data_IF_547598952321
#
_entry.id   IF_547598952321
#
_cell.length_a   1.000
_cell.length_b   1.000
_cell.length_c   1.000
_cell.angle_alpha   90.00
_cell.angle_beta   90.00
_cell.angle_gamma   90.00
#
_symmetry.space_group_name_H-M   'P 1'
#
loop_
_entity.id
_entity.type
_entity.pdbx_description
1 polymer ?
#
# COMPACT_ATOMS: atom_id res chain seq x y z
N UNK A 1 -13.02 -8.18 30.94
CA UNK A 1 -13.23 -9.13 29.42
C UNK A 1 -11.46 -9.09 29.11
N UNK A 2 -11.35 -10.14 28.13
CA UNK A 2 -10.05 -10.42 27.85
C UNK A 2 -9.88 -9.35 26.93
N UNK A 3 -8.60 -8.96 26.26
CA UNK A 3 -8.59 -8.03 24.81
C UNK A 3 -8.84 -8.78 23.84
N UNK A 4 -9.10 -10.08 23.56
CA UNK A 4 -9.23 -11.58 22.62
C UNK A 4 -11.18 -11.18 22.41
N UNK A 5 -11.88 -10.95 23.46
CA UNK A 5 -13.27 -11.07 23.23
C UNK A 5 -13.75 -10.14 22.54
N UNK A 6 -12.96 -8.88 22.66
CA UNK A 6 -13.18 -7.43 21.67
C UNK A 6 -13.09 -7.98 20.17
N UNK A 7 -12.43 -8.89 19.73
CA UNK A 7 -11.46 -8.74 19.00
C UNK A 7 -12.19 -9.74 17.32
N UNK A 8 -12.17 -8.46 16.54
CA UNK A 8 -13.15 -8.53 15.29
C UNK A 8 -12.71 -9.42 13.87
N UNK A 9 -10.93 -8.26 13.34
CA UNK A 9 -10.73 -8.75 12.78
C UNK A 9 -9.19 -9.02 12.63
N UNK A 10 -8.27 -9.68 11.64
CA UNK A 10 -6.64 -9.59 11.75
C UNK A 10 -6.57 -8.33 10.48
N UNK A 11 -5.76 -6.95 10.32
CA UNK A 11 -5.62 -6.99 9.11
C UNK A 11 -4.43 -6.73 8.58
N UNK A 12 -3.46 -7.20 7.61
CA UNK A 12 -2.48 -7.49 6.95
C UNK A 12 -2.25 -6.82 5.48
N UNK A 13 -1.10 -5.59 6.56
CA UNK A 13 -0.62 -4.78 4.82
C UNK A 13 1.02 -5.33 4.80
N UNK A 14 0.88 -5.90 3.50
CA UNK A 14 2.19 -7.02 3.30
C UNK A 14 2.74 -6.27 1.69
N UNK A 15 3.73 -5.29 2.11
CA UNK A 15 4.34 -5.00 0.77
C UNK A 15 5.80 -5.81 0.55
N UNK A 16 6.20 -4.86 -0.52
CA UNK A 16 7.45 -5.55 -1.12
C UNK A 16 8.65 -5.62 -0.01
N UNK A 17 8.96 -4.45 0.80
CA UNK A 17 9.84 -4.25 1.65
C UNK A 17 9.50 -4.67 3.34
N UNK A 18 8.13 -4.77 3.72
CA UNK A 18 7.74 -5.16 5.15
C UNK A 18 6.76 -5.47 5.07
N UNK A 19 6.21 -5.82 6.01
CA UNK A 19 4.85 -6.19 6.76
C UNK A 19 4.36 -5.51 8.13
N UNK A 20 3.05 -4.95 8.02
CA UNK A 20 2.37 -4.73 9.07
C UNK A 20 1.55 -5.36 9.48
N UNK A 21 0.81 -5.55 10.50
CA UNK A 21 -0.27 -6.49 11.21
C UNK A 21 -0.80 -5.91 12.39
N UNK A 22 -2.67 -6.31 12.28
CA UNK A 22 -3.03 -5.23 13.38
C UNK A 22 -4.28 -6.53 13.75
N UNK A 23 -4.56 -6.15 15.02
CA UNK A 23 -4.91 -6.89 15.85
C UNK A 23 -6.49 -6.04 16.03
N UNK A 24 -7.80 -5.79 15.23
CA UNK A 24 -8.52 -4.56 15.31
C UNK A 24 -9.62 -5.48 16.25
N UNK A 25 -10.40 -4.67 16.92
CA UNK A 25 -11.54 -4.44 17.88
C UNK A 25 -12.85 -4.30 17.12
N UNK A 26 -13.96 -4.95 17.55
CA UNK A 26 -15.32 -4.84 17.47
C UNK A 26 -15.66 -3.25 17.07
N UNK A 27 -14.98 -2.21 17.67
CA UNK A 27 -15.48 -0.85 17.52
C UNK A 27 -14.37 0.01 16.99
N UNK A 28 -13.38 -0.82 16.19
CA UNK A 28 -12.24 -0.53 15.27
C UNK A 28 -11.02 -0.21 15.75
N UNK A 29 -11.02 -0.21 17.07
CA UNK A 29 -9.62 0.11 18.01
C UNK A 29 -8.69 -0.96 17.78
N UNK A 30 -7.48 -0.42 17.25
CA UNK A 30 -6.05 -1.12 17.38
C UNK A 30 -5.81 -2.19 18.62
N UNK A 31 -6.04 -2.82 19.00
CA UNK A 31 -5.88 -3.93 20.14
C UNK A 31 -4.22 -4.10 20.17
N UNK A 32 -3.31 -4.37 19.07
CA UNK A 32 -2.22 -4.94 18.91
C UNK A 32 -1.87 -4.41 17.10
N UNK A 33 -0.58 -4.46 17.46
CA UNK A 33 0.10 -3.51 16.33
C UNK A 33 1.36 -4.55 15.89
N UNK A 34 1.58 -5.06 14.99
CA UNK A 34 3.39 -5.93 14.84
C UNK A 34 4.05 -5.56 13.80
N UNK A 35 4.90 -5.27 13.66
CA UNK A 35 5.77 -4.12 12.51
C UNK A 35 6.96 -5.48 12.09
N UNK A 36 7.54 -5.99 11.24
CA UNK A 36 8.07 -7.01 10.18
C UNK A 36 8.90 -6.59 9.22
N UNK A 37 10.37 -6.58 8.80
CA UNK A 37 10.95 -6.81 8.08
C UNK A 37 10.72 -7.64 6.94
N UNK A 38 10.05 -8.98 7.54
CA UNK A 38 9.73 -9.95 6.23
C UNK A 38 8.51 -9.23 5.47
N UNK A 39 8.58 -8.70 4.25
CA UNK A 39 7.91 -8.11 2.86
C UNK A 39 8.85 -9.48 1.53
N UNK A 40 7.38 -9.62 0.61
CA UNK A 40 7.41 -10.37 0.07
C UNK A 40 8.96 -10.83 -0.69
N UNK A 41 10.03 -9.76 -0.71
CA UNK A 41 10.95 -9.86 -1.11
C UNK A 41 12.02 -10.02 -0.42
N UNK A 42 11.93 -10.72 0.82
CA UNK A 42 12.91 -10.90 1.71
C UNK A 42 12.71 -12.60 1.62
N UNK A 43 13.98 -12.94 2.13
CA UNK A 43 13.89 -14.50 2.13
C UNK A 43 12.77 -15.34 3.13
N UNK A 44 12.92 -14.87 4.23
CA UNK A 44 11.65 -15.09 4.82
C UNK A 44 10.29 -14.77 4.50
N UNK A 45 10.07 -13.91 3.54
CA UNK A 45 8.75 -13.50 3.52
C UNK A 45 8.76 -14.42 1.89
N UNK A 46 9.35 -15.09 1.31
CA UNK A 46 9.04 -16.03 0.88
C UNK A 46 8.56 -17.59 0.93
N UNK A 47 8.31 -17.85 2.04
CA UNK A 47 7.44 -18.82 2.97
C UNK A 47 6.44 -18.28 3.40
N UNK A 48 5.70 -17.36 2.87
CA UNK A 48 4.32 -17.15 2.95
C UNK A 48 3.54 -17.53 4.20
N UNK A 49 2.98 -18.85 3.98
CA UNK A 49 2.46 -19.53 5.10
C UNK A 49 3.28 -19.68 6.23
N UNK A 50 4.54 -20.22 6.49
CA UNK A 50 5.56 -19.57 7.90
C UNK A 50 5.65 -18.68 8.54
N UNK A 51 5.60 -17.53 7.51
CA UNK A 51 5.41 -16.06 8.28
C UNK A 51 4.03 -15.55 8.82
N UNK A 52 3.48 -16.09 8.11
CA UNK A 52 1.80 -16.03 8.77
C UNK A 52 1.73 -16.79 9.80
N UNK A 53 1.68 -18.31 9.66
CA UNK A 53 2.04 -19.03 11.07
C UNK A 53 2.80 -18.49 12.63
N UNK A 54 3.90 -18.15 11.94
CA UNK A 54 4.69 -17.02 13.08
C UNK A 54 3.96 -16.04 13.57
N UNK A 55 3.64 -15.28 12.22
CA UNK A 55 3.58 -13.92 13.23
C UNK A 55 1.81 -13.80 13.98
N UNK A 56 1.07 -14.72 12.93
CA UNK A 56 -0.97 -14.20 12.98
C UNK A 56 -1.32 -15.25 14.02
N UNK A 57 -0.36 -16.67 14.09
CA UNK A 57 -0.53 -18.09 14.71
C UNK A 57 -1.00 -17.96 15.94
N UNK A 58 -0.09 -16.93 16.97
CA UNK A 58 -0.63 -16.58 18.29
C UNK A 58 -1.79 -15.91 18.55
N UNK A 59 -2.24 -15.31 17.88
CA UNK A 59 -3.58 -14.83 18.05
C UNK A 59 -4.82 -15.74 17.58
N UNK A 60 -4.51 -16.20 16.35
CA UNK A 60 -5.28 -17.64 15.78
C UNK A 60 -5.04 -18.62 16.62
N UNK A 61 -4.60 -19.05 17.63
CA UNK A 61 -4.61 -20.03 19.09
C UNK A 61 -5.78 -19.88 19.60
N UNK A 62 -5.80 -18.22 20.01
CA UNK A 62 -6.84 -17.79 20.66
C UNK A 62 -7.99 -17.50 20.30
N UNK A 63 -7.90 -16.99 18.97
CA UNK A 63 -9.55 -17.18 18.19
C UNK A 63 -9.33 -17.80 17.28
N UNK A 64 -9.37 -19.18 16.55
CA UNK A 64 -9.10 -20.15 15.32
C UNK A 64 -10.00 -19.64 13.95
N UNK A 65 -11.08 -19.08 14.44
CA UNK A 65 -12.02 -18.26 13.60
C UNK A 65 -12.29 -17.11 13.09
N UNK A 66 -11.01 -16.08 13.67
CA UNK A 66 -10.98 -14.76 13.34
C UNK A 66 -11.16 -14.10 11.83
N UNK A 67 -11.41 -13.40 11.18
CA UNK A 67 -11.42 -13.26 9.85
C UNK A 67 -9.99 -12.82 9.47
N UNK A 68 -9.49 -12.37 8.35
CA UNK A 68 -8.19 -12.58 8.25
C UNK A 68 -8.22 -11.68 6.89
N UNK A 69 -7.71 -10.43 6.97
CA UNK A 69 -7.89 -9.25 5.71
C UNK A 69 -6.14 -8.77 5.29
N UNK A 70 -5.81 -9.38 3.86
CA UNK A 70 -4.67 -8.68 3.50
C UNK A 70 -4.80 -8.47 2.20
N UNK A 71 -3.96 -6.83 2.14
CA UNK A 71 -3.46 -5.93 1.39
C UNK A 71 -2.17 -5.86 0.99
N UNK A 72 -1.89 -5.50 -0.20
CA UNK A 72 -0.37 -4.94 -0.58
C UNK A 72 0.14 -6.30 -1.27
N UNK A 73 1.61 -6.06 -1.58
CA UNK A 73 2.01 -7.15 -2.57
C UNK A 73 2.08 -8.26 -2.75
N UNK A 74 1.56 -8.76 -1.32
CA UNK A 74 1.19 -10.13 -1.35
C UNK A 74 0.14 -10.48 -2.17
N UNK A 75 -0.38 -9.62 -2.50
CA UNK A 75 -1.56 -9.84 -3.32
C UNK A 75 -1.20 -9.77 -5.28
N UNK A 76 0.35 -9.62 -5.69
CA UNK A 76 0.64 -9.26 -7.01
C UNK A 76 0.96 -11.12 -7.54
N UNK A 77 1.36 -11.36 -8.19
CA UNK A 77 2.01 -11.98 -9.38
C UNK A 77 3.05 -12.96 -8.26
N UNK A 78 3.82 -11.95 -7.58
CA UNK A 78 5.18 -12.53 -6.93
C UNK A 78 4.43 -12.73 -5.53
N UNK A 79 3.41 -12.49 -4.99
CA UNK A 79 2.89 -12.92 -3.82
C UNK A 79 2.25 -14.14 -3.19
N UNK A 80 1.15 -14.17 -2.38
CA UNK A 80 1.27 -15.45 -1.41
C UNK A 80 -0.51 -16.08 -2.96
N UNK A 81 -0.79 -15.28 -3.16
CA UNK A 81 -2.11 -14.90 -4.18
C UNK A 81 -2.05 -14.02 -5.17
N UNK A 82 -1.79 -14.25 -6.57
CA UNK A 82 -2.19 -13.35 -7.57
C UNK A 82 -3.75 -13.27 -7.90
N UNK A 83 -4.33 -11.70 -7.14
CA UNK A 83 -5.65 -11.42 -7.39
C UNK A 83 -5.64 -10.23 -8.69
N UNK A 84 -6.70 -10.45 -9.77
CA UNK A 84 -6.91 -9.55 -10.34
C UNK A 84 -6.90 -8.23 -10.17
N UNK A 85 -6.77 -7.17 -10.89
CA UNK A 85 -7.11 -5.81 -10.54
C UNK A 85 -8.73 -5.17 -10.96
N UNK A 86 -8.88 -4.54 -9.87
CA UNK A 86 -10.53 -3.42 -10.09
C UNK A 86 -10.42 -2.53 -11.20
N UNK A 87 -11.08 -2.58 -12.25
CA UNK A 87 -11.31 -1.14 -12.77
C UNK A 87 -11.60 -0.05 -12.02
N UNK A 88 -11.24 0.57 -12.32
CA UNK A 88 -12.15 2.02 -11.86
C UNK A 88 -13.13 2.92 -12.90
N UNK A 89 -14.32 3.15 -12.23
CA UNK A 89 -14.03 4.01 -10.72
C UNK A 89 -14.87 2.61 -9.73
N UNK A 90 -14.33 2.67 -8.30
CA UNK A 90 -14.50 1.75 -7.38
C UNK A 90 -14.51 2.44 -6.00
N UNK A 91 -15.23 1.86 -5.02
CA UNK A 91 -15.49 2.16 -3.69
C UNK A 91 -15.31 0.94 -2.70
N UNK A 92 -15.51 1.62 -1.25
CA UNK A 92 -15.42 0.53 -0.50
C UNK A 92 -15.95 -1.34 -0.88
N UNK A 93 -17.48 -0.88 -1.37
CA UNK A 93 -18.07 -1.80 -1.31
C UNK A 93 -17.78 -2.66 -2.54
N UNK A 94 -17.46 -2.12 -3.60
CA UNK A 94 -16.72 -3.00 -4.82
C UNK A 94 -15.74 -3.59 -4.55
N UNK A 95 -14.46 -2.91 -3.91
CA UNK A 95 -13.34 -3.56 -3.52
C UNK A 95 -14.04 -4.73 -2.97
N UNK A 96 -15.06 -4.68 -1.48
CA UNK A 96 -15.11 -5.81 -0.77
C UNK A 96 -15.97 -7.12 -1.10
N UNK A 97 -16.77 -6.88 -2.14
CA UNK A 97 -17.37 -7.92 -3.45
C UNK A 97 -16.37 -8.53 -4.11
N UNK A 98 -14.98 -7.67 -4.26
CA UNK A 98 -14.00 -8.18 -5.35
C UNK A 98 -12.92 -8.79 -3.98
N UNK A 99 -13.25 -9.55 -3.05
CA UNK A 99 -12.19 -10.00 -2.55
C UNK A 99 -12.02 -11.53 -2.57
N UNK A 100 -10.75 -12.39 -2.46
CA UNK A 100 -10.55 -12.86 -2.79
C UNK A 100 -9.89 -14.38 -1.69
N UNK A 101 -11.32 -15.22 -1.46
CA UNK A 101 -10.97 -16.17 -0.14
C UNK A 101 -10.03 -16.88 -0.45
N UNK A 102 -9.05 -17.64 0.09
CA UNK A 102 -8.20 -18.09 0.11
C UNK A 102 -8.48 -19.10 2.05
N UNK A 103 -8.41 -20.91 1.70
CA UNK A 103 -8.81 -21.29 2.88
C UNK A 103 -7.37 -21.90 3.45
N UNK A 104 -6.92 -21.54 4.71
CA UNK A 104 -5.83 -22.05 5.24
C UNK A 104 -6.01 -23.17 5.63
N UNK A 105 -7.30 -23.42 6.71
CA UNK A 105 -7.69 -25.08 6.84
C UNK A 105 -8.91 -24.69 6.85
N UNK A 106 -9.62 -25.60 7.65
CA UNK A 106 -11.28 -25.80 7.51
C UNK A 106 -11.87 -24.61 8.83
N UNK A 107 -11.54 -24.29 9.71
CA UNK A 107 -11.40 -22.86 9.76
C UNK A 107 -10.77 -21.39 10.01
N UNK A 108 -10.00 -21.30 9.31
CA UNK A 108 -9.21 -19.80 9.00
C UNK A 108 -9.25 -19.73 7.74
N UNK A 109 -9.83 -18.30 7.59
CA UNK A 109 -9.77 -17.73 6.07
C UNK A 109 -9.09 -16.81 6.00
N UNK A 110 -8.26 -16.53 4.83
CA UNK A 110 -7.83 -15.12 4.72
C UNK A 110 -8.56 -14.65 3.42
N UNK A 111 -9.10 -13.55 3.21
CA UNK A 111 -9.37 -12.29 2.54
C UNK A 111 -8.49 -11.31 1.87
N UNK A 112 -7.89 -11.30 0.45
CA UNK A 112 -6.91 -11.10 -0.10
C UNK A 112 -7.66 -9.90 -1.26
N UNK A 113 -7.08 -8.49 -0.50
CA UNK A 113 -8.00 -7.53 -1.22
C UNK A 113 -7.19 -7.21 -3.01
N UNK A 114 -7.48 -7.25 -3.36
CA UNK A 114 -7.62 -6.87 -5.13
C UNK A 114 -6.93 -5.37 -5.29
N UNK A 115 -5.55 -4.90 -6.44
CA UNK A 115 -5.32 -3.64 -6.65
C UNK A 115 -6.23 -3.09 -7.55
N UNK A 116 -6.19 -1.96 -7.99
CA UNK A 116 -7.08 -1.15 -8.99
C UNK A 116 -6.43 -0.89 -9.74
N UNK A 117 -7.08 -0.80 -11.09
CA UNK A 117 -7.13 -0.56 -12.60
C UNK A 117 -7.12 1.00 -12.94
N UNK A 118 -6.61 1.46 -13.93
CA UNK A 118 -7.46 2.88 -14.61
C UNK A 118 -7.00 2.49 -15.54
N UNK A 119 -7.31 3.21 -17.00
CA UNK A 119 -7.35 3.58 -18.52
C UNK A 119 -7.26 5.00 -18.75
N UNK A 120 -6.04 5.70 -18.57
CA UNK A 120 -6.60 7.32 -19.19
C UNK A 120 -7.50 7.66 -20.25
N UNK A 121 -7.83 8.72 -20.93
CA UNK A 121 -8.66 9.15 -22.25
C UNK A 121 -7.54 8.72 -23.38
N UNK A 122 -6.12 8.75 -23.50
CA UNK A 122 -5.32 8.40 -23.98
C UNK A 122 -4.77 6.74 -24.15
N UNK A 123 -5.65 5.99 -23.40
CA UNK A 123 -5.67 5.04 -23.56
C UNK A 123 -4.19 3.73 -22.61
N UNK A 124 -3.36 5.24 -21.79
CA UNK A 124 -2.24 4.62 -21.22
C UNK A 124 -3.13 3.66 -20.22
N UNK A 125 -2.43 2.49 -19.30
CA UNK A 125 -2.53 2.49 -18.52
C UNK A 125 -1.80 2.30 -16.73
N UNK A 126 -2.65 2.40 -15.75
CA UNK A 126 -1.90 2.78 -14.71
C UNK A 126 -2.31 1.20 -13.44
N UNK A 127 -1.67 0.94 -12.75
CA UNK A 127 -2.12 0.21 -11.46
C UNK A 127 -1.37 0.53 -10.08
N UNK A 128 -2.35 0.61 -9.49
CA UNK A 128 -2.05 0.34 -7.79
C UNK A 128 -2.32 -0.95 -6.88
N UNK A 129 -1.39 -1.00 -6.07
CA UNK A 129 -2.22 -2.35 -4.94
C UNK A 129 -1.26 -2.15 -3.44
N UNK A 130 -2.37 -2.03 -2.64
CA UNK A 130 -2.26 -1.26 -1.03
C UNK A 130 -2.32 -0.13 -1.01
N UNK A 131 -2.37 0.98 -2.26
CA UNK A 131 -2.91 2.04 -2.06
C UNK A 131 -4.19 2.53 -1.67
N UNK A 132 -5.09 1.67 -3.10
CA UNK A 132 -6.47 1.39 -3.29
C UNK A 132 -6.91 1.89 -1.38
N UNK A 133 -6.29 0.26 -0.11
CA UNK A 133 -6.76 0.22 0.61
C UNK A 133 -7.14 1.28 1.59
N UNK A 134 -5.57 2.04 1.13
CA UNK A 134 -5.30 3.48 2.05
C UNK A 134 -6.56 4.66 1.66
N UNK A 135 -6.66 5.08 0.33
CA UNK A 135 -7.43 5.67 -0.16
C UNK A 135 -8.93 5.01 0.65
N UNK A 136 -9.52 4.12 0.00
CA UNK A 136 -11.25 3.71 1.00
C UNK A 136 -11.12 4.08 2.12
N UNK A 137 -10.23 3.63 2.79
CA UNK A 137 -10.24 3.90 3.98
C UNK A 137 -10.45 5.59 4.86
N UNK A 138 -10.18 6.50 3.80
CA UNK A 138 -10.69 8.11 3.90
C UNK A 138 -11.69 8.49 2.92
N UNK A 139 -12.13 7.35 2.11
CA UNK A 139 -13.50 7.94 1.06
C UNK A 139 -15.17 8.47 2.37
N UNK A 140 -15.26 9.19 1.60
CA UNK A 140 -16.52 9.92 2.14
C UNK A 140 -17.99 9.58 1.35
N UNK A 141 -18.24 8.81 1.56
CA UNK A 141 -19.99 8.75 1.06
C UNK A 141 -20.92 9.94 0.92
N UNK A 142 -20.31 11.14 0.44
CA UNK A 142 -21.33 11.76 0.17
C UNK A 142 -21.10 12.96 -1.26
N UNK A 143 -22.12 13.39 -1.71
CA UNK A 143 -22.12 13.89 -2.63
C UNK A 143 -21.31 15.26 -2.64
N UNK A 144 -20.13 15.21 -1.79
CA UNK A 144 -18.97 16.68 -1.92
C UNK A 144 -18.31 16.87 -2.84
N UNK A 145 -17.39 17.68 -2.71
CA UNK A 145 -16.56 18.18 -3.85
C UNK A 145 -15.14 16.83 -4.00
N UNK A 146 -14.75 16.61 -5.16
CA UNK A 146 -13.11 15.82 -5.64
C UNK A 146 -12.58 16.39 -5.00
N UNK A 147 -12.42 14.75 -4.41
CA UNK A 147 -10.79 14.81 -3.17
C UNK A 147 -10.07 14.01 -4.04
N UNK A 148 -8.83 14.78 -3.48
CA UNK A 148 -7.37 14.34 -4.18
C UNK A 148 -6.42 13.72 -3.04
N UNK A 149 -6.23 12.41 -3.53
CA UNK A 149 -4.73 12.04 -2.88
C UNK A 149 -3.71 11.88 -3.00
N UNK A 150 -2.87 12.23 -2.42
CA UNK A 150 -1.21 11.98 -2.68
C UNK A 150 -0.50 11.02 -1.85
N UNK A 151 -0.19 9.92 -2.41
CA UNK A 151 0.36 8.92 -1.41
C UNK A 151 1.75 8.86 -2.01
N UNK A 152 2.71 9.10 -1.54
CA UNK A 152 4.43 9.54 -1.79
C UNK A 152 4.59 8.17 -1.19
N UNK A 153 5.93 7.54 -1.99
CA UNK A 153 6.45 6.48 -1.96
C UNK A 153 7.54 5.96 -2.69
N UNK A 154 7.98 4.59 -3.25
CA UNK A 154 8.66 3.95 -4.17
C UNK A 154 8.19 5.17 -5.84
N UNK A 155 6.69 4.53 -5.60
CA UNK A 155 5.75 4.50 -6.76
C UNK A 155 4.80 5.43 -6.24
N UNK A 156 5.04 6.90 -6.69
CA UNK A 156 3.96 7.72 -5.64
C UNK A 156 2.81 8.07 -6.30
N UNK A 157 1.56 8.18 -5.56
CA UNK A 157 0.47 7.95 -6.74
C UNK A 157 -0.17 9.14 -6.38
N UNK A 158 -0.81 10.19 -7.26
CA UNK A 158 -1.96 10.64 -7.53
C UNK A 158 -3.24 10.77 -7.37
N UNK A 159 -4.51 10.65 -6.58
CA UNK A 159 -5.73 9.87 -7.15
C UNK A 159 -6.80 10.79 -6.87
N UNK A 160 -7.89 10.83 -7.85
CA UNK A 160 -9.27 11.22 -7.83
C UNK A 160 -10.40 10.75 -6.80
N UNK A 161 -11.05 11.43 -6.37
CA UNK A 161 -12.12 10.60 -5.47
C UNK A 161 -13.47 11.30 -5.72
N UNK A 162 -14.88 10.93 -5.83
CA UNK A 162 -16.12 11.26 -5.54
C UNK A 162 -16.61 10.47 -5.34
N UNK A 163 -17.84 10.65 -4.47
CA UNK A 163 -19.33 10.13 -4.15
C UNK A 163 -18.55 8.60 -3.71
N UNK A 164 -17.70 8.68 -2.60
CA UNK A 164 -17.34 7.31 -1.98
C UNK A 164 -16.45 6.44 -3.11
N UNK A 165 -15.69 6.64 -4.12
CA UNK A 165 -15.26 5.59 -5.19
C UNK A 165 -14.10 6.92 -5.76
N UNK A 166 -12.69 6.05 -6.07
CA UNK A 166 -11.68 6.41 -6.45
C UNK A 166 -12.19 6.11 -8.12
N UNK A 167 -11.83 7.55 -8.85
CA UNK A 167 -12.63 8.08 -10.11
C UNK A 167 -11.47 7.39 -11.07
N UNK A 168 -10.08 7.92 -10.54
CA UNK A 168 -8.83 8.43 -11.50
C UNK A 168 -7.64 8.26 -10.84
N UNK A 169 -6.25 8.35 -11.44
CA UNK A 169 -5.12 8.34 -10.55
C UNK A 169 -3.73 7.98 -11.80
N UNK A 170 -3.00 8.55 -11.31
CA UNK A 170 -1.00 8.62 -12.13
C UNK A 170 -0.18 8.27 -10.92
N UNK A 171 0.85 7.36 -11.70
CA UNK A 171 1.89 6.99 -10.98
C UNK A 171 2.72 7.56 -10.94
N UNK A 172 3.85 7.54 -10.28
CA UNK A 172 5.29 8.53 -10.89
C UNK A 172 6.14 7.51 -9.63
N UNK A 173 7.19 7.46 -10.57
CA UNK A 173 8.41 6.83 -9.93
C UNK A 173 9.66 7.30 -9.83
N UNK A 174 9.27 8.49 -8.19
CA UNK A 174 9.73 9.13 -7.90
C UNK A 174 10.38 8.88 -6.78
N UNK A 175 10.37 8.01 -5.82
CA UNK A 175 11.28 7.08 -4.58
C UNK A 175 12.44 6.42 -5.52
N UNK A 176 11.81 5.47 -6.47
CA UNK A 176 12.05 4.80 -7.33
C UNK A 176 14.05 5.14 -7.66
N UNK A 177 13.21 6.39 -8.71
CA UNK A 177 14.09 7.06 -9.63
C UNK A 177 14.94 7.79 -8.52
N UNK A 178 14.69 8.59 -7.47
CA UNK A 178 15.99 8.86 -6.51
C UNK A 178 16.56 8.14 -5.84
N UNK A 179 15.73 6.60 -5.92
CA UNK A 179 17.09 5.85 -4.99
C UNK A 179 18.20 5.64 -6.10
N UNK A 180 17.94 5.29 -7.36
CA UNK A 180 18.52 4.85 -8.16
C UNK A 180 19.89 5.95 -9.00
N UNK A 181 19.33 7.27 -8.57
CA UNK A 181 19.99 7.76 -8.94
C UNK A 181 21.30 8.73 -7.68
N UNK A 182 20.63 8.12 -6.14
CA UNK A 182 21.39 8.68 -5.20
C UNK A 182 22.54 7.54 -4.90
N UNK A 183 22.17 6.15 -5.40
CA UNK A 183 22.36 4.97 -4.96
C UNK A 183 23.31 4.18 -6.07
N UNK A 184 23.24 4.28 -7.20
CA UNK A 184 23.91 3.59 -8.25
C UNK A 184 24.09 4.40 -9.31
N UNK A 185 24.51 5.63 -9.24
CA UNK A 185 24.54 6.67 -10.10
C UNK A 185 25.93 7.88 -9.70
N UNK A 186 26.65 8.24 -10.75
CA UNK A 186 27.59 9.23 -10.57
C UNK A 186 27.21 10.39 -9.68
N UNK A 187 26.01 10.80 -9.88
CA UNK A 187 25.45 11.95 -8.94
C UNK A 187 25.48 11.56 -7.37
N UNK A 188 24.80 10.33 -7.43
CA UNK A 188 25.87 9.77 -5.48
C UNK A 188 26.37 10.04 -5.06
N UNK A 189 27.88 10.17 -5.60
CA UNK A 189 28.98 10.26 -5.14
C UNK A 189 29.35 11.76 -4.71
N UNK A 190 28.93 12.63 -4.79
CA UNK A 190 28.77 13.89 -4.43
C UNK A 190 27.82 14.21 -3.30
N UNK A 191 26.97 13.54 -3.39
CA UNK A 191 25.59 13.41 -1.79
C UNK A 191 26.19 13.71 -0.56
N UNK A 192 25.83 14.17 -0.25
CA UNK A 192 26.32 14.33 1.38
C UNK A 192 24.91 13.91 2.42
N UNK A 193 24.95 12.83 3.09
CA UNK A 193 23.18 12.33 3.83
C UNK A 193 23.07 13.45 4.51
N UNK A 194 21.86 13.84 4.53
CA UNK A 194 21.08 14.94 5.46
C UNK A 194 19.70 14.28 6.17
N UNK A 195 19.65 14.34 6.96
CA UNK A 195 18.57 14.02 7.55
C UNK A 195 17.42 14.72 8.10
N UNK A 196 17.62 16.10 7.90
CA UNK A 196 16.70 17.23 8.10
C UNK A 196 15.90 17.25 7.02
N UNK A 197 14.46 17.19 7.32
CA UNK A 197 13.08 17.65 6.74
C UNK A 197 13.32 18.87 5.96
N UNK A 198 12.93 18.99 4.76
CA UNK A 198 13.19 20.05 4.50
C UNK A 198 14.30 21.30 4.72
N UNK A 199 15.16 20.56 3.93
CA UNK A 199 16.62 21.05 4.25
C UNK A 199 16.47 21.94 3.12
N UNK A 200 17.82 23.45 3.43
CA UNK A 200 17.61 24.11 2.01
C UNK A 200 18.04 23.34 0.57
N UNK A 201 18.70 22.25 0.80
CA UNK A 201 19.12 21.58 -0.58
C UNK A 201 17.22 21.06 -1.05
N UNK A 202 16.38 20.54 0.19
CA UNK A 202 15.57 19.90 -0.42
C UNK A 202 14.46 21.20 -1.73
N UNK A 203 14.37 22.65 -0.57
CA UNK A 203 13.35 23.48 -1.02
C UNK A 203 14.41 24.07 -2.09
N UNK A 204 15.35 24.18 -1.85
CA UNK A 204 16.04 24.42 -3.47
C UNK A 204 16.08 23.73 -4.79
N UNK A 205 15.80 22.30 -4.57
CA UNK A 205 16.03 21.83 -5.89
C UNK A 205 13.73 21.54 -5.76
N UNK A 206 13.39 21.92 -5.23
CA UNK A 206 12.20 22.06 -5.16
C UNK A 206 11.58 23.07 -5.90
N UNK A 207 12.24 24.26 -5.60
CA UNK A 207 12.05 25.29 -6.39
C UNK A 207 12.29 25.33 -7.59
N UNK A 208 14.03 24.81 -7.96
CA UNK A 208 14.41 24.74 -9.23
C UNK A 208 13.37 24.26 -10.31
N UNK A 209 13.00 22.91 -9.75
CA UNK A 209 11.99 21.76 -10.49
C UNK A 209 10.65 22.92 -11.18
N UNK A 210 10.14 23.37 -10.01
CA UNK A 210 8.90 24.17 -10.17
C UNK A 210 9.14 25.51 -10.66
N UNK A 211 9.98 26.35 -11.31
CA UNK A 211 10.55 27.36 -11.37
C UNK A 211 11.39 27.45 -12.74
N UNK A 212 11.05 26.16 -13.36
CA UNK A 212 12.12 26.00 -14.86
C UNK A 212 11.45 24.94 -15.62
N UNK A 213 11.31 25.63 -17.13
CA UNK A 213 10.73 24.51 -17.96
C UNK A 213 11.90 23.35 -18.49
N UNK A 214 13.30 22.97 -17.97
CA UNK A 214 14.11 22.43 -17.91
C UNK A 214 13.88 20.74 -17.75
N UNK A 215 14.77 20.17 -19.16
CA UNK A 215 14.05 18.65 -18.59
C UNK A 215 15.15 18.29 -16.96
N UNK A 216 13.94 17.32 -16.67
CA UNK A 216 14.96 16.78 -15.38
C UNK A 216 16.03 16.37 -15.58
N UNK A 217 16.57 15.23 -16.89
CA UNK A 217 17.97 15.04 -17.33
C UNK A 217 19.07 16.35 -17.37
N UNK A 218 18.37 17.10 -17.78
CA UNK A 218 19.46 18.44 -17.65
C UNK A 218 19.29 19.18 -16.32
N UNK A 219 18.60 18.76 -15.15
CA UNK A 219 18.47 19.37 -13.85
C UNK A 219 19.22 18.65 -13.07
N UNK A 220 19.41 17.00 -13.37
CA UNK A 220 19.94 16.42 -11.92
C UNK A 220 21.61 16.13 -12.32
N UNK A 221 22.10 16.54 -13.49
CA UNK A 221 23.46 16.36 -13.86
C UNK A 221 24.43 18.25 -13.49
#
# INVERSE_FOLDING_TARGET
>A
MSTIDNTALIGLDWGTTSLRLHLIGSDGTLLETIYSPEGIMSPEGKDFAKTFEKLVGPWLKEKPSLPVIASGMITSRNGWLETPYLPLPAGASDFASALTCFDINAVQKIYFVTGASYQNDAGDPDIMRGEEVQIVGCLQENNGPTEIFLLPGTHSKWATARSGKIESFMSFMTGEIFDLLKNHSILGTLATPNKKPLSDGFLNGVKRMFGSNRSLLHQVF
#
